data_IF_985949190025
#
_entry.id   IF_985949190025
#
_cell.length_a   1.000
_cell.length_b   1.000
_cell.length_c   1.000
_cell.angle_alpha   90.00
_cell.angle_beta   90.00
_cell.angle_gamma   90.00
#
_symmetry.space_group_name_H-M   'P 1'
#
loop_
_entity.id
_entity.type
_entity.pdbx_description
1 polymer ?
#
# COMPACT_ATOMS: atom_id res chain seq x y z
N UNK A 1 11.77 15.35 -14.81
CA UNK A 1 12.19 16.49 -13.50
C UNK A 1 12.00 17.88 -13.03
N UNK A 2 12.61 18.56 -13.31
CA UNK A 2 12.53 19.90 -13.20
C UNK A 2 11.27 20.98 -13.45
N UNK A 3 10.61 20.52 -14.39
CA UNK A 3 9.51 21.27 -14.54
C UNK A 3 8.33 20.85 -13.75
N UNK A 4 8.49 19.34 -13.25
CA UNK A 4 7.38 18.73 -12.60
C UNK A 4 7.77 19.41 -11.08
N UNK A 5 9.13 19.22 -10.31
CA UNK A 5 9.21 20.08 -9.35
C UNK A 5 8.75 21.56 -9.46
N UNK A 6 8.98 22.40 -10.12
CA UNK A 6 8.68 23.65 -10.13
C UNK A 6 7.32 24.06 -10.05
N UNK A 7 6.43 23.24 -11.29
CA UNK A 7 5.10 23.13 -11.01
C UNK A 7 4.11 22.67 -9.66
N UNK A 8 5.06 21.33 -8.73
CA UNK A 8 4.34 21.53 -7.53
C UNK A 8 4.83 22.66 -6.61
N UNK A 9 5.82 22.68 -6.80
CA UNK A 9 6.34 23.46 -5.89
C UNK A 9 5.61 25.35 -5.87
N UNK A 10 5.19 25.94 -7.00
CA UNK A 10 4.85 27.23 -7.34
C UNK A 10 3.24 26.77 -6.90
N UNK A 11 2.95 25.68 -7.03
CA UNK A 11 1.34 25.21 -6.96
C UNK A 11 0.70 25.22 -5.15
N UNK A 12 1.95 24.46 -4.49
CA UNK A 12 2.06 24.86 -2.97
C UNK A 12 2.36 26.18 -2.66
N UNK A 13 3.03 26.95 -3.21
CA UNK A 13 3.25 28.60 -2.47
C UNK A 13 1.64 29.01 -2.91
N UNK A 14 0.95 28.88 -3.69
CA UNK A 14 -0.33 29.43 -4.25
C UNK A 14 -1.31 28.75 -2.87
N UNK A 15 -1.41 27.84 -3.06
CA UNK A 15 -2.21 27.21 -1.87
C UNK A 15 -2.02 28.03 -0.34
N UNK A 16 -0.83 28.02 0.24
CA UNK A 16 0.01 28.41 1.65
C UNK A 16 -0.20 29.84 1.57
N UNK A 17 -0.62 30.56 0.79
CA UNK A 17 -1.05 31.49 0.70
C UNK A 17 -2.34 31.92 0.61
N UNK A 18 -3.05 31.02 0.44
CA UNK A 18 -4.70 31.25 0.59
C UNK A 18 -4.92 30.74 2.32
N UNK A 19 -4.23 30.36 3.15
CA UNK A 19 -4.34 29.82 4.60
C UNK A 19 -4.61 31.62 5.76
N UNK A 20 -5.23 31.35 6.03
CA UNK A 20 -5.76 32.26 7.18
C UNK A 20 -5.04 32.18 8.59
N UNK A 21 -4.64 33.33 8.43
CA UNK A 21 -3.65 33.25 10.30
C UNK A 21 -4.63 32.73 11.15
N UNK A 22 -3.47 32.49 12.05
CA UNK A 22 -4.06 31.47 13.04
C UNK A 22 -5.08 32.67 14.22
N UNK A 23 -6.31 32.56 14.29
CA UNK A 23 -6.83 33.17 15.64
C UNK A 23 -6.03 33.45 16.57
N UNK A 24 -6.44 34.93 17.01
CA UNK A 24 -5.68 34.99 18.63
C UNK A 24 -6.43 34.39 19.93
N UNK A 25 -7.22 33.74 20.11
CA UNK A 25 -8.21 33.21 21.07
C UNK A 25 -7.00 31.74 21.17
N UNK A 26 -7.02 30.81 19.75
CA UNK A 26 -6.43 29.73 19.82
C UNK A 26 -4.67 30.14 19.94
N UNK A 27 -4.26 30.85 19.89
CA UNK A 27 -2.63 31.31 19.61
C UNK A 27 -2.39 31.62 21.43
N UNK A 28 -3.60 31.55 21.99
CA UNK A 28 -3.78 31.62 23.89
C UNK A 28 -3.88 30.15 24.32
N UNK A 29 -4.81 29.50 24.04
CA UNK A 29 -5.10 28.27 24.27
C UNK A 29 -4.46 27.25 23.92
N UNK A 30 -3.77 27.13 22.76
CA UNK A 30 -2.62 26.23 22.03
C UNK A 30 -1.09 26.49 22.52
N UNK A 31 -0.75 25.06 23.06
CA UNK A 31 0.71 25.11 23.06
C UNK A 31 1.48 25.26 21.82
N UNK A 32 0.89 24.53 20.66
CA UNK A 32 1.32 24.65 19.25
C UNK A 32 2.37 25.32 18.66
N UNK A 33 1.58 27.18 18.78
CA UNK A 33 2.63 27.87 18.27
C UNK A 33 3.70 28.15 18.98
N UNK A 34 3.77 28.10 20.28
CA UNK A 34 4.91 27.97 21.17
C UNK A 34 6.41 27.23 20.54
N UNK A 35 5.89 25.49 20.72
CA UNK A 35 6.84 24.67 20.48
C UNK A 35 7.14 24.69 19.11
N UNK A 36 6.36 24.83 18.27
CA UNK A 36 6.79 25.01 16.66
C UNK A 36 7.50 26.22 16.24
N UNK A 37 7.46 27.20 17.21
CA UNK A 37 8.15 28.00 16.98
C UNK A 37 9.99 27.67 17.19
N UNK A 38 10.03 27.60 18.42
CA UNK A 38 10.89 26.67 19.10
C UNK A 38 11.62 25.37 17.90
N UNK A 39 10.96 24.96 17.47
CA UNK A 39 11.52 23.79 16.23
C UNK A 39 11.94 24.87 15.16
N UNK A 40 11.33 25.74 14.90
CA UNK A 40 11.78 26.57 13.54
C UNK A 40 12.75 27.71 13.56
N UNK A 41 13.19 28.24 15.14
CA UNK A 41 14.53 28.66 15.59
C UNK A 41 15.64 27.67 15.77
N UNK A 42 15.34 26.63 15.50
CA UNK A 42 16.76 25.84 16.16
C UNK A 42 16.98 25.92 17.30
N UNK A 43 17.16 24.90 18.49
CA UNK A 43 17.95 25.37 19.42
C UNK A 43 19.05 24.30 20.06
N UNK A 44 19.26 23.83 19.38
CA UNK A 44 20.48 22.72 18.89
C UNK A 44 19.13 21.14 19.06
N UNK A 45 20.44 19.84 19.16
CA UNK A 45 19.85 18.73 19.42
C UNK A 45 18.64 18.22 20.50
N UNK A 46 19.17 18.50 21.94
CA UNK A 46 18.35 18.74 23.35
C UNK A 46 17.15 19.45 23.24
N UNK A 47 17.39 20.90 22.44
CA UNK A 47 15.90 21.49 21.90
C UNK A 47 15.11 21.29 21.62
N UNK A 48 15.15 20.65 20.36
CA UNK A 48 14.71 20.33 19.04
C UNK A 48 13.97 18.84 19.22
N UNK A 49 14.81 17.90 20.28
CA UNK A 49 13.95 16.54 20.52
C UNK A 49 12.63 16.97 21.55
N UNK A 50 13.50 17.77 22.95
CA UNK A 50 12.15 18.73 23.78
C UNK A 50 10.96 19.09 22.84
N UNK A 51 10.76 20.16 22.15
CA UNK A 51 10.24 20.83 21.35
C UNK A 51 9.00 20.02 20.67
N UNK A 52 9.82 18.91 19.91
CA UNK A 52 8.79 17.79 19.13
C UNK A 52 8.16 17.10 19.94
N UNK A 53 8.97 16.50 21.52
CA UNK A 53 7.86 15.67 22.10
C UNK A 53 7.30 16.32 22.96
N UNK A 54 7.30 17.61 23.25
CA UNK A 54 5.45 18.34 23.46
C UNK A 54 5.05 18.19 22.46
N UNK A 55 5.22 18.45 21.10
CA UNK A 55 4.32 18.56 19.98
C UNK A 55 3.37 17.32 20.00
N UNK A 56 4.16 16.06 20.01
CA UNK A 56 3.32 14.41 20.01
C UNK A 56 2.55 14.05 21.41
N UNK A 57 3.11 15.06 22.01
CA UNK A 57 1.98 14.84 23.38
C UNK A 57 0.95 15.75 23.18
N UNK A 58 0.81 16.93 22.80
CA UNK A 58 -0.24 17.96 22.12
C UNK A 58 -0.88 17.52 21.49
N UNK A 59 -0.40 16.48 20.33
CA UNK A 59 -0.90 16.25 19.49
C UNK A 59 -1.96 14.90 19.24
N UNK A 60 -1.73 13.62 20.50
CA UNK A 60 -2.24 12.80 21.05
C UNK A 60 -3.19 13.09 21.59
N UNK A 61 -3.56 14.57 22.33
CA UNK A 61 -4.96 14.92 22.94
C UNK A 61 -6.09 15.02 21.64
N UNK A 62 -5.73 15.16 20.73
CA UNK A 62 -6.89 15.33 19.15
C UNK A 62 -7.68 16.18 19.58
N UNK A 63 -7.54 17.52 20.01
CA UNK A 63 -7.67 18.80 20.51
C UNK A 63 -7.75 19.75 18.76
N UNK A 64 -9.33 20.38 18.24
CA UNK A 64 -9.38 20.31 17.50
C UNK A 64 -8.70 22.18 17.29
N UNK A 65 -8.33 22.72 18.32
CA UNK A 65 -7.71 24.13 17.98
C UNK A 65 -6.64 24.00 17.62
N UNK A 66 -6.06 22.56 18.41
CA UNK A 66 -4.62 22.40 18.24
C UNK A 66 -3.96 21.72 17.12
N UNK A 67 -5.17 21.23 15.97
CA UNK A 67 -4.79 20.59 14.55
C UNK A 67 -5.02 21.98 13.83
N UNK A 68 -5.96 22.56 14.66
CA UNK A 68 -6.16 24.22 13.60
C UNK A 68 -4.88 24.58 13.52
N UNK A 69 -4.45 25.22 15.27
CA UNK A 69 -3.35 25.81 15.05
C UNK A 69 -2.21 25.14 13.94
N UNK A 70 -2.16 23.98 14.42
CA UNK A 70 -0.78 23.16 13.27
C UNK A 70 -1.01 23.24 12.21
N UNK A 71 -2.45 23.20 11.43
CA UNK A 71 -2.65 23.26 10.14
C UNK A 71 -1.99 24.86 9.77
N UNK A 72 -2.87 25.87 10.08
CA UNK A 72 -2.42 27.12 9.82
C UNK A 72 -0.85 27.85 9.67
N UNK A 73 0.13 26.81 10.38
CA UNK A 73 1.00 27.60 10.72
C UNK A 73 2.29 26.42 10.01
N UNK A 74 1.84 25.68 8.80
CA UNK A 74 1.98 24.74 8.07
C UNK A 74 3.63 23.89 9.04
N UNK A 75 2.65 23.36 10.12
CA UNK A 75 3.39 22.57 10.69
C UNK A 75 3.90 21.54 9.71
N UNK A 76 3.81 20.90 9.04
CA UNK A 76 4.40 19.80 8.08
C UNK A 76 5.34 20.18 7.70
N UNK A 77 5.25 21.51 6.98
CA UNK A 77 6.07 21.98 6.25
C UNK A 77 7.68 22.72 6.97
N UNK A 78 7.15 23.32 8.39
CA UNK A 78 8.15 23.63 9.55
C UNK A 78 8.97 22.32 9.94
N UNK A 79 8.62 21.26 9.79
CA UNK A 79 9.35 20.00 10.47
C UNK A 79 9.90 19.37 9.29
N UNK A 80 9.83 19.72 7.89
CA UNK A 80 10.33 18.96 7.11
C UNK A 80 11.23 19.59 6.51
N UNK A 81 11.42 21.10 6.66
CA UNK A 81 11.99 22.05 6.41
C UNK A 81 13.67 22.42 7.78
N UNK A 82 13.16 22.22 8.84
CA UNK A 82 13.62 22.36 9.81
C UNK A 82 14.43 21.66 11.17
N UNK A 83 13.56 19.77 10.47
CA UNK A 83 14.32 18.99 10.93
C UNK A 83 14.46 17.75 9.78
N UNK A 84 13.10 17.58 9.58
CA UNK A 84 13.67 15.88 8.68
C UNK A 84 14.37 16.18 7.62
N UNK A 85 14.73 17.32 6.47
CA UNK A 85 15.37 17.67 5.63
C UNK A 85 17.00 17.89 5.87
N UNK A 86 16.85 18.74 7.19
CA UNK A 86 18.39 18.95 7.42
C UNK A 86 19.31 17.94 8.06
N UNK A 87 18.32 16.90 8.74
CA UNK A 87 18.51 15.79 9.74
C UNK A 87 18.80 14.56 9.10
N UNK A 88 18.77 14.60 7.45
CA UNK A 88 18.93 13.27 6.80
C UNK A 88 20.88 13.77 5.81
N UNK A 89 21.28 14.94 6.46
CA UNK A 89 22.38 15.62 5.75
C UNK A 89 23.27 14.77 6.23
N UNK A 90 24.63 14.47 6.07
CA UNK A 90 25.86 14.44 6.46
C UNK A 90 26.43 14.90 8.03
N UNK A 91 26.26 16.35 8.06
CA UNK A 91 27.03 17.26 8.77
C UNK A 91 25.79 18.01 9.45
N UNK A 92 24.67 17.38 9.76
CA UNK A 92 23.53 18.28 10.35
C UNK A 92 24.07 18.14 12.03
N UNK A 93 23.53 19.22 12.71
CA UNK A 93 23.14 19.31 14.22
C UNK A 93 22.16 18.98 14.50
N UNK A 94 21.22 18.52 13.66
CA UNK A 94 19.96 17.72 13.94
C UNK A 94 20.02 16.26 14.40
N UNK A 95 19.63 15.68 15.54
CA UNK A 95 20.10 14.50 16.08
C UNK A 95 18.84 13.62 14.97
N UNK A 96 19.56 12.18 14.78
CA UNK A 96 18.68 11.06 14.50
C UNK A 96 17.06 11.17 15.17
N UNK A 97 17.45 11.06 16.31
CA UNK A 97 16.32 11.18 17.46
C UNK A 97 15.12 12.34 16.89
N UNK A 98 15.72 13.58 16.87
CA UNK A 98 14.65 14.60 16.48
C UNK A 98 14.24 14.18 15.06
N UNK A 99 14.62 13.30 14.03
CA UNK A 99 14.60 13.28 12.96
C UNK A 99 13.14 12.33 13.07
N UNK A 100 13.52 11.06 13.54
CA UNK A 100 12.42 9.73 14.22
C UNK A 100 11.20 11.03 14.75
N UNK A 101 11.45 11.83 15.64
CA UNK A 101 10.30 12.13 16.78
C UNK A 101 9.52 12.96 15.28
N UNK A 102 10.10 14.01 14.87
CA UNK A 102 9.53 14.52 13.58
C UNK A 102 8.59 13.95 12.79
N UNK A 103 9.30 12.77 12.33
CA UNK A 103 8.19 11.60 11.08
C UNK A 103 7.72 11.25 11.98
N UNK A 104 7.19 10.66 13.49
CA UNK A 104 6.09 10.07 13.94
C UNK A 104 4.89 11.25 14.18
N UNK A 105 5.62 12.53 14.56
CA UNK A 105 4.60 13.63 14.75
C UNK A 105 3.77 13.84 13.44
N UNK A 106 4.77 14.02 12.15
CA UNK A 106 4.03 14.15 11.02
C UNK A 106 3.32 13.21 10.99
N UNK A 107 3.62 11.79 10.91
CA UNK A 107 2.40 10.57 10.65
C UNK A 107 0.89 11.12 11.88
N UNK A 108 1.70 10.41 13.23
CA UNK A 108 0.19 10.84 14.23
C UNK A 108 -0.61 12.15 13.53
N UNK A 109 0.18 13.64 13.46
CA UNK A 109 -0.89 14.40 13.03
C UNK A 109 -1.78 14.04 11.52
N UNK A 110 -1.08 13.64 10.58
CA UNK A 110 -2.25 13.06 9.18
C UNK A 110 -3.07 11.82 9.63
N UNK A 111 -2.97 11.19 10.86
CA UNK A 111 -3.48 10.27 11.03
C UNK A 111 -4.59 10.71 11.63
N UNK A 112 -3.98 11.16 12.81
CA UNK A 112 -5.40 11.52 13.63
C UNK A 112 -6.42 12.73 12.82
N UNK A 113 -6.18 13.86 11.55
CA UNK A 113 -6.45 14.89 11.20
C UNK A 113 -6.49 14.71 9.55
N UNK A 114 -7.54 14.09 9.02
CA UNK A 114 -8.03 14.25 7.65
C UNK A 114 -6.97 15.90 6.81
N UNK A 115 -7.83 16.46 7.40
CA UNK A 115 -7.38 18.10 6.67
C UNK A 115 -5.60 18.45 7.11
N UNK A 116 -5.37 17.73 7.88
CA UNK A 116 -3.58 17.79 7.90
C UNK A 116 -3.08 17.19 7.14
N UNK A 117 -3.67 15.91 6.74
CA UNK A 117 -2.88 15.28 5.71
C UNK A 117 -3.37 15.72 4.06
N UNK A 118 -4.55 16.03 3.73
CA UNK A 118 -4.71 17.18 2.75
C UNK A 118 -4.25 18.31 2.48
N UNK A 119 -3.35 18.57 3.44
CA UNK A 119 -2.12 19.92 3.81
C UNK A 119 -1.11 19.57 3.19
N UNK A 120 -1.15 18.31 3.97
CA UNK A 120 0.50 17.49 3.36
C UNK A 120 0.47 17.49 1.89
N UNK A 121 -0.51 17.01 1.31
CA UNK A 121 -0.66 16.80 -0.26
C UNK A 121 -0.58 18.32 -1.00
N UNK A 122 -1.38 19.20 -0.88
CA UNK A 122 -1.28 20.67 -1.49
C UNK A 122 -0.16 21.30 -0.79
N UNK A 123 -0.15 21.33 0.09
CA UNK A 123 1.09 22.03 0.97
C UNK A 123 2.78 21.33 0.67
N UNK A 124 2.72 20.18 -0.28
CA UNK A 124 3.65 19.67 -0.99
C UNK A 124 4.48 19.00 -0.11
N UNK A 125 4.50 18.97 1.42
CA UNK A 125 5.46 18.36 2.25
C UNK A 125 5.81 17.23 2.30
N UNK A 126 4.65 16.56 1.14
CA UNK A 126 5.22 14.83 0.97
C UNK A 126 6.44 14.61 0.38
N UNK A 127 6.70 15.79 -0.52
CA UNK A 127 7.98 15.86 -1.60
C UNK A 127 9.19 15.38 -0.12
N UNK A 128 9.25 15.91 0.42
CA UNK A 128 10.40 16.27 1.62
C UNK A 128 10.35 15.08 2.58
N UNK A 129 8.95 14.31 2.43
CA UNK A 129 9.09 13.05 3.14
C UNK A 129 9.56 11.82 1.72
N UNK A 130 9.06 12.29 0.98
CA UNK A 130 9.43 10.78 -0.59
C UNK A 130 11.33 11.44 -0.50
N UNK A 131 12.06 12.54 -0.76
CA UNK A 131 13.13 12.72 -0.58
C UNK A 131 14.16 12.08 0.72
N UNK A 132 13.44 12.44 1.68
CA UNK A 132 14.36 11.86 2.81
C UNK A 132 13.86 10.22 3.27
N UNK A 133 12.88 9.42 2.69
CA UNK A 133 12.56 8.42 2.71
C UNK A 133 13.87 7.48 1.45
N UNK A 134 13.90 8.04 -0.18
CA UNK A 134 14.22 7.67 -0.73
C UNK A 134 16.26 7.66 -0.19
N UNK A 135 16.54 8.95 0.48
CA UNK A 135 17.68 8.74 1.13
C UNK A 135 18.57 7.66 2.07
N UNK A 136 17.30 7.78 2.86
CA UNK A 136 17.61 6.58 4.39
C UNK A 136 17.33 4.85 3.38
N UNK A 137 17.02 4.91 2.07
CA UNK A 137 16.88 3.60 1.78
C UNK A 137 18.36 3.52 0.76
N UNK A 138 19.08 4.32 0.85
CA UNK A 138 20.39 4.19 -0.11
C UNK A 138 21.28 3.81 1.32
N UNK A 139 21.41 4.43 2.56
CA UNK A 139 22.32 4.00 3.22
C UNK A 139 22.21 2.98 4.47
N UNK A 140 23.10 2.40 4.73
CA UNK A 140 23.19 1.01 5.67
C UNK A 140 22.09 1.22 7.04
N UNK A 141 21.45 -0.13 7.16
CA UNK A 141 20.40 -0.11 8.39
C UNK A 141 21.26 0.11 9.58
N UNK A 142 20.83 1.17 9.86
CA UNK A 142 21.36 1.44 11.23
C UNK A 142 20.49 0.98 12.50
N UNK A 143 21.25 -0.01 12.90
CA UNK A 143 20.83 -0.59 14.24
C UNK A 143 20.79 0.44 15.91
N UNK A 144 19.26 0.70 16.24
CA UNK A 144 19.80 1.46 17.05
C UNK A 144 18.51 0.79 18.65
N UNK A 145 19.73 0.70 19.49
CA UNK A 145 18.67 -0.09 20.90
C UNK A 145 17.55 1.11 21.38
N UNK A 146 17.53 2.53 21.15
CA UNK A 146 16.55 3.02 21.54
C UNK A 146 15.38 3.91 20.17
N UNK A 147 15.54 3.12 19.16
CA UNK A 147 15.01 3.12 18.03
C UNK A 147 14.64 1.91 17.37
N UNK A 148 13.70 1.28 17.98
CA UNK A 148 13.35 -0.40 17.74
C UNK A 148 12.97 -0.90 16.04
N UNK A 149 12.60 0.34 15.33
CA UNK A 149 11.69 0.34 14.07
C UNK A 149 12.90 1.22 13.58
N UNK A 150 13.51 0.80 12.46
CA UNK A 150 14.24 1.58 11.43
C UNK A 150 13.34 3.02 11.11
N UNK A 151 14.48 4.03 10.49
CA UNK A 151 14.20 5.30 9.87
C UNK A 151 12.87 5.18 8.77
N UNK A 152 13.77 4.05 7.38
CA UNK A 152 12.82 4.10 6.61
C UNK A 152 11.08 3.61 6.64
N UNK A 153 11.26 2.69 7.81
CA UNK A 153 9.86 2.06 8.34
C UNK A 153 8.87 3.25 8.67
N UNK A 154 9.42 3.67 9.52
CA UNK A 154 8.71 5.26 10.45
C UNK A 154 8.50 6.26 8.72
N UNK A 155 9.24 6.21 8.11
CA UNK A 155 8.79 7.35 6.65
C UNK A 155 8.15 6.54 5.75
N UNK A 156 8.14 5.04 5.40
CA UNK A 156 6.78 4.76 5.04
C UNK A 156 5.93 4.87 5.52
N UNK A 157 5.24 4.79 6.74
CA UNK A 157 4.21 4.35 7.31
C UNK A 157 3.84 6.07 7.49
N UNK A 158 4.46 6.99 7.79
CA UNK A 158 4.37 8.76 7.49
C UNK A 158 3.55 8.97 5.93
N UNK A 159 4.31 8.34 5.00
CA UNK A 159 3.87 8.44 3.92
C UNK A 159 2.39 7.69 3.18
N UNK A 160 2.65 6.87 4.00
CA UNK A 160 1.51 5.75 4.07
C UNK A 160 0.28 6.85 4.51
N UNK A 161 0.37 7.30 5.39
CA UNK A 161 -1.04 7.98 5.83
C UNK A 161 -1.11 9.17 5.35
N UNK A 162 -0.30 10.14 5.01
CA UNK A 162 -0.35 10.97 4.58
C UNK A 162 -1.33 10.93 2.52
N UNK A 163 -0.73 9.73 1.84
CA UNK A 163 -1.73 9.64 0.49
C UNK A 163 -2.47 8.76 0.92
N UNK A 164 -3.42 8.71 2.15
CA UNK A 164 -4.55 7.58 2.39
C UNK A 164 -5.58 8.07 1.67
N UNK A 165 -6.06 7.50 1.46
CA UNK A 165 -7.65 7.87 0.21
C UNK A 165 -9.04 7.68 1.53
N UNK A 166 -8.96 8.19 2.29
CA UNK A 166 -9.73 8.52 3.32
C UNK A 166 -10.30 9.74 2.80
N UNK A 167 -9.79 9.95 1.77
CA UNK A 167 -9.98 11.81 1.42
C UNK A 167 -10.74 11.53 0.48
N UNK A 168 -10.99 10.09 -0.54
CA UNK A 168 -11.27 10.23 -2.06
C UNK A 168 -12.83 9.83 -2.08
N UNK A 169 -13.29 9.56 -1.13
CA UNK A 169 -15.07 9.37 -1.66
C UNK A 169 -15.70 10.97 -1.09
N UNK A 170 -16.73 11.22 -2.05
CA UNK A 170 -17.73 12.64 -2.35
C UNK A 170 -17.39 13.83 -1.87
N UNK A 171 -16.32 13.87 -0.78
CA UNK A 171 -16.12 15.15 -0.55
C UNK A 171 -14.35 15.70 -0.67
N UNK A 172 -13.89 15.25 -1.58
CA UNK A 172 -12.50 15.55 -1.83
C UNK A 172 -12.12 16.71 -2.60
N UNK A 173 -11.04 17.61 -1.95
CA UNK A 173 -11.06 19.14 -1.79
C UNK A 173 -10.14 18.50 -3.74
N UNK A 174 -10.87 19.70 -5.10
CA UNK A 174 -10.72 19.34 -6.37
C UNK A 174 -9.20 19.32 -6.53
N UNK A 175 -8.07 19.68 -6.22
CA UNK A 175 -7.22 20.18 -6.36
C UNK A 175 -5.42 19.19 -5.49
N UNK A 176 -6.22 17.87 -4.76
CA UNK A 176 -5.87 16.98 -4.42
C UNK A 176 -5.51 16.12 -5.77
N UNK A 177 -6.90 16.15 -6.45
CA UNK A 177 -7.18 14.86 -7.47
C UNK A 177 -5.82 15.67 -8.71
N UNK A 178 -5.51 16.72 -8.57
CA UNK A 178 -5.07 17.28 -9.45
C UNK A 178 -3.35 16.89 -9.49
N UNK A 179 -3.01 16.78 -8.05
CA UNK A 179 -1.87 16.68 -6.99
C UNK A 179 -1.41 15.36 -7.27
N UNK A 180 -1.93 14.42 -6.90
CA UNK A 180 -1.66 13.06 -6.79
C UNK A 180 -0.84 12.86 -8.02
N UNK A 181 -1.82 12.50 -9.35
CA UNK A 181 -0.35 12.14 -10.55
C UNK A 181 0.47 12.97 -10.47
N UNK A 182 0.95 13.93 -10.15
CA UNK A 182 1.80 15.00 -9.94
C UNK A 182 3.02 13.99 -9.00
N UNK A 183 2.57 13.55 -7.71
CA UNK A 183 3.41 12.66 -6.59
C UNK A 183 3.77 11.42 -7.26
N UNK A 184 2.89 10.65 -7.52
CA UNK A 184 2.99 9.38 -8.18
C UNK A 184 4.68 9.44 -9.75
N UNK A 185 4.04 10.72 -10.03
CA UNK A 185 4.83 10.85 -11.39
C UNK A 185 6.47 11.54 -10.62
N UNK A 186 6.91 11.85 -10.09
CA UNK A 186 7.96 11.95 -9.11
C UNK A 186 8.53 10.78 -8.28
N UNK A 187 7.41 9.98 -7.25
CA UNK A 187 8.02 9.06 -6.76
C UNK A 187 8.66 8.00 -7.57
N UNK A 188 8.16 8.00 -9.09
CA UNK A 188 8.42 7.23 -10.72
C UNK A 188 9.62 7.70 -11.22
N UNK A 189 9.54 8.97 -11.34
CA UNK A 189 10.69 9.93 -11.82
C UNK A 189 12.23 9.92 -11.17
N UNK A 190 11.70 9.66 -9.50
CA UNK A 190 13.34 10.24 -8.56
C UNK A 190 13.82 8.29 -8.49
N UNK A 191 12.54 7.54 -8.68
CA UNK A 191 13.37 6.00 -8.76
C UNK A 191 12.90 5.42 -7.16
N UNK A 192 11.91 6.51 -6.57
CA UNK A 192 11.17 5.81 -5.53
C UNK A 192 10.51 4.73 -5.50
N UNK A 193 10.23 4.52 -6.71
CA UNK A 193 9.15 2.87 -6.79
C UNK A 193 10.24 2.08 -6.84
N UNK A 194 11.42 2.36 -7.68
CA UNK A 194 12.47 1.07 -7.74
C UNK A 194 13.12 0.75 -6.75
N UNK A 195 13.35 1.55 -6.02
CA UNK A 195 14.20 1.27 -4.79
C UNK A 195 13.31 0.63 -3.71
N UNK A 196 11.97 0.97 -3.70
CA UNK A 196 11.11 0.34 -2.74
C UNK A 196 10.88 -1.45 -2.70
N UNK A 197 10.30 -1.44 -4.39
CA UNK A 197 10.38 -2.86 -5.60
C UNK A 197 11.65 -3.75 -5.09
N UNK A 198 12.78 -3.25 -4.85
CA UNK A 198 14.34 -3.76 -4.42
C UNK A 198 13.95 -4.50 -3.31
N UNK A 199 13.86 -3.64 -2.46
CA UNK A 199 13.65 -4.42 -1.15
C UNK A 199 12.95 -5.75 -1.30
N UNK A 200 11.89 -5.59 -1.80
CA UNK A 200 10.82 -6.74 -2.20
C UNK A 200 12.00 -8.37 -2.81
N UNK A 201 12.58 -7.81 -3.83
CA UNK A 201 13.12 -8.63 -4.61
C UNK A 201 14.30 -9.19 -3.84
N UNK A 202 15.43 -8.64 -2.91
CA UNK A 202 16.42 -8.88 -1.91
C UNK A 202 15.94 -10.35 -1.22
N UNK A 203 14.16 -10.94 -1.29
CA UNK A 203 14.17 -11.44 0.11
C UNK A 203 14.37 -12.88 -0.90
N UNK A 204 15.22 -13.63 -0.38
CA UNK A 204 15.59 -14.63 -1.10
C UNK A 204 15.42 -16.29 0.12
N UNK A 205 14.86 -15.79 1.00
CA UNK A 205 14.77 -17.22 2.20
C UNK A 205 13.40 -16.77 3.74
N UNK A 206 12.93 -17.54 4.18
CA UNK A 206 12.00 -17.17 5.04
C UNK A 206 13.31 -16.57 5.84
N UNK A 207 12.10 -15.35 6.35
CA UNK A 207 12.14 -14.16 7.06
C UNK A 207 11.45 -13.90 8.67
N UNK A 208 11.36 -15.37 8.75
CA UNK A 208 10.16 -15.17 10.01
C UNK A 208 10.89 -14.46 10.95
N UNK A 209 12.32 -14.90 11.25
CA UNK A 209 12.99 -14.93 12.27
C UNK A 209 13.56 -13.39 12.36
N UNK A 210 13.04 -12.50 10.97
CA UNK A 210 13.80 -10.99 11.16
C UNK A 210 12.52 -10.41 11.58
N UNK A 211 12.28 -9.68 12.39
CA UNK A 211 10.89 -8.87 12.79
C UNK A 211 10.89 -7.67 12.09
N UNK A 212 12.30 -6.78 12.58
CA UNK A 212 12.56 -5.67 11.26
C UNK A 212 12.03 -5.79 9.96
N UNK A 213 13.01 -7.06 9.57
CA UNK A 213 12.53 -7.06 7.81
C UNK A 213 10.93 -7.01 7.32
N UNK A 214 10.40 -7.64 8.25
CA UNK A 214 9.21 -8.02 8.18
C UNK A 214 8.35 -6.99 8.29
N UNK A 215 8.24 -6.11 9.24
CA UNK A 215 7.69 -4.81 9.80
C UNK A 215 7.91 -3.74 8.89
N UNK A 216 9.42 -3.89 8.05
CA UNK A 216 9.70 -3.32 7.28
C UNK A 216 9.16 -3.52 5.68
N UNK A 217 8.96 -4.26 5.42
CA UNK A 217 8.42 -4.79 4.27
C UNK A 217 6.80 -5.07 4.16
N UNK A 218 6.05 -5.56 5.11
CA UNK A 218 4.74 -4.41 5.68
C UNK A 218 4.51 -3.24 5.13
N UNK A 219 5.46 -2.55 5.67
CA UNK A 219 5.31 -0.49 5.33
C UNK A 219 5.61 -0.31 3.65
N UNK A 220 6.47 -1.39 3.31
CA UNK A 220 6.74 -1.53 1.56
C UNK A 220 5.34 -1.53 0.93
N UNK A 221 4.97 -2.54 1.18
CA UNK A 221 3.81 -3.50 0.26
C UNK A 221 2.55 -2.34 1.05
N UNK A 222 2.49 -1.80 2.35
CA UNK A 222 1.26 -0.70 2.37
C UNK A 222 1.52 0.34 1.36
N UNK A 223 2.50 1.26 1.46
CA UNK A 223 2.96 2.50 0.78
C UNK A 223 2.72 2.08 -0.85
N UNK A 224 3.14 1.09 -1.24
CA UNK A 224 3.07 0.65 -2.55
C UNK A 224 1.69 0.57 -2.93
N UNK A 225 0.79 -0.42 -2.04
CA UNK A 225 -0.87 -0.04 -2.27
C UNK A 225 -1.34 1.32 -2.27
N UNK A 226 -0.83 2.35 -1.59
CA UNK A 226 -1.42 3.70 -1.76
C UNK A 226 -1.10 3.77 -3.03
N UNK A 227 -0.05 4.12 -3.16
CA UNK A 227 0.23 4.60 -4.41
C UNK A 227 -0.40 4.08 -5.89
N UNK A 228 -1.23 2.75 -5.65
CA UNK A 228 -2.03 2.04 -6.55
C UNK A 228 -3.37 2.87 -6.41
N UNK A 229 -3.84 2.90 -5.22
CA UNK A 229 -5.13 3.32 -4.91
C UNK A 229 -5.37 4.57 -5.41
N UNK A 230 -4.17 5.84 -5.59
CA UNK A 230 -4.47 6.75 -5.89
C UNK A 230 -3.98 7.13 -7.32
N UNK A 231 -3.42 6.18 -7.75
CA UNK A 231 -3.08 6.29 -9.49
C UNK A 231 -4.65 6.31 -10.55
N UNK A 232 -4.56 7.44 -11.09
CA UNK A 232 -5.33 7.68 -12.14
C UNK A 232 -5.51 6.07 -13.00
N UNK A 233 -6.46 5.27 -13.36
CA UNK A 233 -7.07 4.65 -14.23
C UNK A 233 -7.17 5.10 -15.66
N UNK A 234 -6.49 4.26 -16.42
CA UNK A 234 -6.80 4.55 -17.87
C UNK A 234 -5.13 3.89 -18.28
N UNK A 235 -5.75 3.52 -19.87
CA UNK A 235 -4.16 2.97 -20.75
C UNK A 235 -3.38 3.88 -21.24
N UNK A 236 -3.03 5.61 -21.13
CA UNK A 236 -2.35 6.36 -20.96
C UNK A 236 -1.26 6.28 -19.99
N UNK A 237 -1.46 5.80 -19.09
CA UNK A 237 -0.38 5.67 -17.85
C UNK A 237 0.57 7.17 -17.69
N UNK A 238 0.07 8.14 -17.48
CA UNK A 238 0.49 9.63 -17.41
C UNK A 238 1.79 9.74 -16.23
N UNK A 239 1.42 8.91 -15.25
CA UNK A 239 2.00 8.34 -14.13
C UNK A 239 3.56 7.53 -14.43
N UNK A 240 3.39 6.86 -15.42
CA UNK A 240 4.21 5.77 -15.45
C UNK A 240 4.70 4.69 -14.61
N UNK A 241 3.78 4.59 -13.68
CA UNK A 241 3.45 3.85 -12.63
C UNK A 241 3.14 2.49 -12.78
N UNK A 242 2.30 2.17 -14.12
CA UNK A 242 2.09 0.80 -14.31
C UNK A 242 3.21 0.73 -14.99
N UNK A 243 3.96 1.11 -16.53
CA UNK A 243 5.08 0.74 -16.49
C UNK A 243 6.40 0.57 -15.23
N UNK A 244 6.45 0.94 -14.38
CA UNK A 244 7.41 1.02 -13.36
C UNK A 244 6.61 -0.21 -12.51
N UNK A 245 5.53 -1.03 -12.48
CA UNK A 245 4.39 -2.16 -11.95
C UNK A 245 5.70 -3.29 -12.96
N UNK A 246 5.38 -2.74 -13.75
CA UNK A 246 5.99 -4.20 -15.40
C UNK A 246 7.18 -4.47 -14.98
N UNK A 247 8.21 -3.25 -14.86
CA UNK A 247 9.36 -3.21 -15.08
C UNK A 247 10.07 -4.09 -13.55
N UNK A 248 9.37 -4.21 -12.74
CA UNK A 248 9.90 -4.45 -11.24
C UNK A 248 8.84 -5.90 -11.21
N UNK A 249 8.16 -6.55 -12.30
CA UNK A 249 7.80 -7.64 -12.02
C UNK A 249 6.44 -7.59 -10.70
N UNK A 250 5.67 -6.79 -10.51
CA UNK A 250 4.94 -6.04 -9.48
C UNK A 250 5.10 -5.90 -8.61
N UNK A 251 6.55 -5.13 -8.46
CA UNK A 251 7.18 -4.64 -7.55
C UNK A 251 8.45 -5.76 -6.85
N UNK A 252 8.15 -7.03 -7.36
CA UNK A 252 8.90 -8.09 -6.46
C UNK A 252 7.94 -8.99 -5.50
N UNK A 253 6.86 -8.35 -5.35
CA UNK A 253 5.73 -8.80 -4.50
C UNK A 253 5.73 -9.95 -4.38
N UNK A 254 5.38 -10.83 -5.39
CA UNK A 254 5.46 -12.20 -5.83
C UNK A 254 6.70 -13.02 -5.51
N UNK A 255 7.95 -12.66 -6.10
CA UNK A 255 9.26 -13.64 -5.82
C UNK A 255 9.46 -13.27 -4.33
N UNK A 256 9.11 -12.39 -3.43
CA UNK A 256 9.40 -12.19 -1.81
C UNK A 256 8.52 -13.10 -1.28
N UNK A 257 7.28 -13.22 -1.76
CA UNK A 257 6.28 -13.97 -0.93
C UNK A 257 6.22 -15.28 -1.21
N UNK A 258 6.81 -16.20 -2.77
CA UNK A 258 7.32 -17.11 -2.86
C UNK A 258 8.80 -17.30 -1.91
N UNK A 259 9.76 -16.98 -2.07
CA UNK A 259 10.87 -16.71 -1.21
C UNK A 259 10.30 -17.25 0.38
N UNK A 260 9.55 -16.26 0.97
CA UNK A 260 9.06 -16.52 2.30
C UNK A 260 7.87 -17.41 2.60
N UNK A 261 7.03 -17.97 1.72
CA UNK A 261 6.39 -18.77 2.15
C UNK A 261 6.60 -20.69 2.01
N UNK A 262 7.44 -20.90 0.18
CA UNK A 262 7.46 -21.93 0.64
C UNK A 262 8.61 -23.39 1.39
N UNK A 263 9.31 -21.93 1.58
CA UNK A 263 10.41 -22.94 2.44
C UNK A 263 10.11 -23.20 3.97
N UNK A 264 8.70 -23.17 4.02
CA UNK A 264 7.68 -22.83 5.42
C UNK A 264 6.66 -23.97 5.11
N UNK A 265 6.27 -24.31 3.67
CA UNK A 265 5.28 -24.80 3.29
C UNK A 265 4.14 -24.86 4.32
N UNK A 266 3.65 -25.59 5.44
CA UNK A 266 2.00 -26.00 5.95
C UNK A 266 1.99 -25.81 7.50
N UNK A 267 3.39 -24.82 8.17
CA UNK A 267 3.56 -24.45 9.26
C UNK A 267 3.62 -22.77 8.87
N UNK A 268 2.96 -21.88 8.31
CA UNK A 268 2.78 -20.74 8.13
C UNK A 268 2.69 -19.95 9.39
N UNK A 269 3.92 -19.03 10.01
CA UNK A 269 3.41 -18.14 11.06
C UNK A 269 3.04 -17.05 10.97
N UNK A 270 2.53 -16.58 11.88
CA UNK A 270 1.25 -15.24 12.19
C UNK A 270 2.17 -14.25 11.20
N UNK A 271 3.15 -13.71 11.04
CA UNK A 271 3.97 -12.86 10.56
C UNK A 271 3.98 -13.11 9.14
N UNK A 272 4.04 -14.33 8.23
CA UNK A 272 4.03 -14.74 7.21
C UNK A 272 2.72 -14.54 6.76
N UNK A 273 1.89 -14.20 7.57
CA UNK A 273 0.40 -14.18 6.90
C UNK A 273 0.08 -13.10 7.04
N UNK A 274 0.58 -12.35 7.99
CA UNK A 274 0.46 -10.83 7.58
C UNK A 274 1.10 -9.91 6.02
N UNK A 275 2.24 -10.86 5.25
CA UNK A 275 2.81 -10.33 4.45
C UNK A 275 2.09 -10.92 3.61
N UNK A 276 1.42 -12.14 3.63
CA UNK A 276 0.72 -12.77 2.07
C UNK A 276 -0.45 -11.43 1.89
N UNK A 277 -1.03 -11.63 3.53
CA UNK A 277 -2.47 -10.55 3.38
C UNK A 277 -1.59 -9.66 2.77
N UNK A 278 -0.83 -8.70 3.13
CA UNK A 278 -0.65 -7.08 2.47
C UNK A 278 -0.24 -7.53 0.97
N UNK A 279 0.62 -8.56 0.65
CA UNK A 279 0.57 -8.90 -0.58
C UNK A 279 -0.49 -8.57 -1.79
N UNK A 280 -1.41 -9.93 -1.36
CA UNK A 280 -2.69 -10.17 -2.13
C UNK A 280 -3.24 -8.88 -2.01
N UNK A 281 -3.60 -8.18 -0.89
CA UNK A 281 -4.27 -7.03 -1.26
C UNK A 281 -3.78 -6.10 -2.56
N UNK A 282 -2.16 -5.71 -2.47
CA UNK A 282 -1.69 -5.24 -3.14
C UNK A 282 -1.80 -5.69 -4.92
N UNK A 283 -2.09 -7.43 -4.86
CA UNK A 283 -2.16 -7.53 -6.12
C UNK A 283 -3.74 -7.25 -6.66
N UNK A 284 -4.76 -7.73 -5.87
CA UNK A 284 -5.94 -7.36 -5.98
C UNK A 284 -6.35 -5.86 -6.41
N UNK A 285 -5.36 -4.84 -5.83
CA UNK A 285 -5.81 -3.42 -5.96
C UNK A 285 -5.11 -3.03 -7.33
N UNK A 286 -3.65 -3.64 -7.83
CA UNK A 286 -3.10 -3.53 -8.95
C UNK A 286 -4.30 -4.10 -10.33
N UNK A 287 -5.24 -5.75 -10.08
CA UNK A 287 -6.08 -5.80 -10.83
C UNK A 287 -6.55 -4.75 -11.06
N UNK A 288 -7.69 -4.55 -10.04
CA UNK A 288 -8.63 -3.47 -9.91
C UNK A 288 -8.24 -2.07 -10.88
N UNK A 289 -6.69 -1.72 -10.79
CA UNK A 289 -6.24 -0.46 -11.70
C UNK A 289 -5.95 -0.30 -12.85
N UNK A 290 -5.54 -2.05 -13.30
CA UNK A 290 -5.09 -2.56 -14.84
C UNK A 290 -4.84 -3.91 -14.62
N UNK A 291 -6.14 -4.31 -15.08
CA UNK A 291 -6.37 -5.52 -15.54
C UNK A 291 -5.24 -6.33 -16.50
N UNK A 292 -5.04 -5.41 -17.50
CA UNK A 292 -3.79 -5.60 -18.57
C UNK A 292 -2.38 -6.02 -17.77
N UNK A 293 -2.22 -4.53 -17.41
CA UNK A 293 -0.50 -4.70 -16.77
C UNK A 293 -0.85 -5.79 -15.55
N UNK A 294 -1.58 -6.20 -15.16
CA UNK A 294 -1.74 -6.98 -14.01
C UNK A 294 -1.84 -8.87 -14.87
N UNK A 295 -2.13 -8.55 -15.53
CA UNK A 295 -2.21 -10.11 -16.22
C UNK A 295 -1.09 -10.21 -16.95
N UNK A 296 -0.51 -9.31 -17.93
CA UNK A 296 0.74 -9.16 -18.39
C UNK A 296 2.36 -9.81 -17.88
N UNK A 297 2.02 -8.81 -16.64
CA UNK A 297 3.15 -9.72 -15.48
C UNK A 297 3.08 -11.44 -14.95
N UNK A 298 1.68 -10.96 -14.43
CA UNK A 298 1.54 -12.78 -13.80
C UNK A 298 1.26 -13.73 -14.81
N UNK A 299 1.64 -13.72 -16.06
CA UNK A 299 1.44 -14.45 -17.30
C UNK A 299 2.77 -14.66 -17.44
N UNK A 300 3.85 -13.90 -17.05
CA UNK A 300 5.23 -14.64 -17.73
C UNK A 300 5.38 -15.99 -16.92
N UNK A 301 6.18 -16.98 -17.08
CA UNK A 301 6.66 -18.04 -16.98
C UNK A 301 6.77 -18.39 -15.78
N UNK A 302 8.14 -17.21 -15.27
CA UNK A 302 8.94 -17.55 -14.01
C UNK A 302 7.99 -16.62 -12.98
N UNK A 303 6.76 -16.34 -12.90
CA UNK A 303 6.07 -15.59 -11.81
C UNK A 303 5.34 -15.84 -12.09
N UNK A 304 4.17 -16.95 -12.88
CA UNK A 304 3.24 -17.54 -12.79
C UNK A 304 3.22 -19.00 -11.89
N UNK A 305 4.70 -19.50 -12.07
CA UNK A 305 4.76 -20.93 -11.37
C UNK A 305 5.19 -20.66 -9.93
N UNK A 306 5.75 -19.13 -9.56
CA UNK A 306 5.86 -19.01 -8.49
C UNK A 306 4.50 -18.70 -7.34
N UNK A 307 3.36 -18.40 -8.24
CA UNK A 307 2.04 -17.23 -7.86
C UNK A 307 1.37 -18.88 -7.65
N UNK A 308 1.59 -20.08 -8.74
CA UNK A 308 0.96 -21.26 -8.54
C UNK A 308 1.28 -21.84 -7.23
N UNK A 309 2.02 -21.96 -6.75
CA UNK A 309 3.25 -22.60 -5.58
C UNK A 309 2.27 -22.09 -4.46
N UNK A 310 3.08 -20.53 -4.35
CA UNK A 310 2.38 -19.85 -2.83
C UNK A 310 0.88 -19.75 -3.08
N UNK A 311 -0.31 -20.04 -4.12
CA UNK A 311 -1.34 -20.33 -4.19
C UNK A 311 -1.99 -21.79 -3.55
N UNK A 312 -1.56 -22.94 -3.83
CA UNK A 312 -1.23 -23.79 -3.47
C UNK A 312 -1.11 -24.17 -1.88
N UNK A 313 -0.23 -23.69 -1.51
CA UNK A 313 0.46 -23.49 -0.27
C UNK A 313 -0.87 -22.92 0.78
N UNK A 314 -1.25 -21.57 0.22
CA UNK A 314 -1.50 -20.78 1.32
C UNK A 314 -3.30 -21.37 1.02
N UNK A 315 -3.31 -22.01 -0.06
CA UNK A 315 -4.80 -22.35 -0.22
C UNK A 315 -5.63 -23.04 1.22
N UNK A 316 -4.26 -24.22 0.78
CA UNK A 316 -3.93 -26.07 2.04
C UNK A 316 -4.34 -25.32 3.21
N UNK A 317 -2.86 -24.02 3.62
CA UNK A 317 -2.90 -23.64 4.89
C UNK A 317 -4.47 -22.91 5.79
N UNK A 318 -4.81 -21.76 5.21
CA UNK A 318 -5.51 -20.53 5.19
C UNK A 318 -6.84 -21.62 5.26
N UNK A 319 -7.36 -22.54 4.18
CA UNK A 319 -8.43 -22.76 4.02
C UNK A 319 -8.90 -23.44 5.04
N UNK A 320 -8.13 -24.55 5.57
CA UNK A 320 -8.42 -25.33 6.27
C UNK A 320 -8.54 -24.81 8.38
N UNK A 321 -8.15 -23.24 8.00
CA UNK A 321 -8.18 -22.58 9.08
C UNK A 321 -9.26 -21.59 9.24
N UNK A 322 -10.08 -21.05 8.32
CA UNK A 322 -11.07 -20.70 7.90
C UNK A 322 -12.34 -20.88 8.61
N UNK A 323 -12.84 -20.33 9.75
CA UNK A 323 -14.24 -20.16 10.77
C UNK A 323 -15.21 -19.30 10.39
N UNK A 324 -16.11 -19.89 10.34
CA UNK A 324 -17.40 -18.53 10.21
C UNK A 324 -17.75 -17.46 10.96
N UNK A 325 -16.78 -18.37 12.29
CA UNK A 325 -17.29 -16.79 13.42
C UNK A 325 -16.39 -16.09 13.70
N UNK A 326 -14.83 -16.34 12.93
CA UNK A 326 -13.86 -15.00 13.59
C UNK A 326 -13.07 -14.68 11.82
N UNK A 327 -13.48 -13.39 12.08
CA UNK A 327 -12.58 -12.28 10.65
C UNK A 327 -10.88 -12.56 11.19
N UNK A 328 -10.35 -13.55 10.78
CA UNK A 328 -9.19 -13.84 11.39
C UNK A 328 -8.09 -13.19 9.91
N UNK A 329 -7.05 -12.59 10.03
CA UNK A 329 -6.07 -12.49 9.04
C UNK A 329 -6.07 -13.57 8.11
N UNK A 330 -6.39 -14.54 8.43
CA UNK A 330 -5.92 -16.13 7.23
C UNK A 330 -7.23 -15.87 6.46
N UNK A 331 -8.70 -15.15 6.47
CA UNK A 331 -9.60 -15.38 6.13
C UNK A 331 -9.32 -13.69 4.78
N UNK A 332 -8.80 -13.04 5.37
CA UNK A 332 -8.56 -11.95 4.67
C UNK A 332 -7.28 -12.41 3.31
N UNK A 333 -6.66 -13.15 4.01
CA UNK A 333 -5.51 -13.83 3.29
C UNK A 333 -6.54 -14.46 2.22
N UNK A 334 -6.89 -15.84 2.19
CA UNK A 334 -8.06 -16.27 1.44
C UNK A 334 -8.77 -15.44 0.63
N UNK A 335 -9.28 -14.76 1.16
CA UNK A 335 -10.58 -13.68 0.03
C UNK A 335 -9.71 -13.19 -1.04
N UNK A 336 -8.51 -12.20 -0.97
CA UNK A 336 -8.01 -11.72 -1.74
C UNK A 336 -6.99 -12.82 -2.59
N UNK A 337 -6.62 -13.92 -2.32
CA UNK A 337 -6.32 -14.65 -3.04
C UNK A 337 -7.11 -15.41 -3.76
N UNK A 338 -8.63 -15.79 -3.88
CA UNK A 338 -9.02 -16.09 -4.73
C UNK A 338 -9.77 -15.17 -5.81
N UNK A 339 -9.78 -14.06 -5.33
CA UNK A 339 -10.19 -12.75 -6.31
C UNK A 339 -9.08 -12.25 -6.79
N UNK A 340 -7.38 -12.59 -6.45
CA UNK A 340 -6.07 -12.58 -7.57
C UNK A 340 -6.54 -13.85 -8.10
N UNK A 341 -7.01 -15.30 -8.24
CA UNK A 341 -6.87 -16.48 -9.03
C UNK A 341 -8.20 -15.83 -10.46
N UNK A 342 -9.33 -15.00 -9.52
CA UNK A 342 -10.40 -14.45 -10.54
C UNK A 342 -9.56 -13.41 -11.26
N UNK A 343 -8.79 -12.77 -10.68
CA UNK A 343 -8.54 -11.77 -11.70
C UNK A 343 -7.65 -11.70 -12.87
N UNK A 344 -6.31 -13.00 -12.79
CA UNK A 344 -5.41 -14.08 -12.97
C UNK A 344 -6.23 -14.43 -14.55
N UNK A 345 -7.34 -15.36 -14.37
CA UNK A 345 -8.34 -16.06 -15.64
C UNK A 345 -9.59 -15.42 -15.93
N UNK A 346 -9.72 -14.04 -15.96
CA UNK A 346 -10.89 -13.14 -16.22
C UNK A 346 -10.00 -12.42 -17.68
N UNK A 347 -11.04 -13.23 -18.57
CA UNK A 347 -10.87 -13.18 -20.09
C UNK A 347 -9.95 -13.77 -20.70
N UNK A 348 -9.27 -14.35 -20.29
CA UNK A 348 -7.78 -15.17 -20.42
C UNK A 348 -7.59 -16.66 -20.58
N UNK A 349 -7.93 -17.22 -21.66
CA UNK A 349 -8.13 -18.70 -21.54
C UNK A 349 -6.76 -19.47 -21.54
N UNK A 350 -5.58 -18.61 -21.80
CA UNK A 350 -4.60 -19.61 -21.28
C UNK A 350 -4.33 -19.53 -19.77
N UNK A 351 -4.17 -18.31 -19.19
CA UNK A 351 -4.22 -18.87 -17.78
C UNK A 351 -5.05 -19.56 -16.90
N UNK A 352 -6.66 -19.33 -17.78
CA UNK A 352 -7.37 -20.58 -17.68
C UNK A 352 -6.69 -21.89 -17.56
N UNK A 353 -6.64 -22.20 -18.95
CA UNK A 353 -6.11 -23.72 -19.33
C UNK A 353 -4.67 -23.75 -18.47
N UNK A 354 -3.62 -23.16 -17.78
CA UNK A 354 -2.93 -23.47 -16.99
C UNK A 354 -3.76 -23.75 -16.11
N UNK A 355 -4.30 -22.86 -15.14
CA UNK A 355 -5.02 -23.21 -13.86
C UNK A 355 -5.69 -24.76 -13.82
N UNK A 356 -6.44 -25.01 -15.08
CA UNK A 356 -6.97 -25.81 -15.32
C UNK A 356 -5.99 -27.53 -15.89
N UNK A 357 -4.42 -27.28 -15.88
CA UNK A 357 -3.64 -28.12 -16.19
C UNK A 357 -3.23 -29.12 -14.98
N UNK A 358 -3.11 -30.33 -15.00
CA UNK A 358 -2.98 -31.60 -14.33
C UNK A 358 -1.76 -31.25 -13.08
N UNK A 359 -1.23 -30.51 -12.98
CA UNK A 359 -0.29 -29.85 -11.97
C UNK A 359 -0.96 -29.00 -11.15
N UNK A 360 -1.69 -28.17 -11.70
CA UNK A 360 -2.41 -27.24 -11.07
C UNK A 360 -4.11 -27.64 -10.31
N UNK A 361 -4.16 -28.90 -10.56
CA UNK A 361 -5.39 -29.75 -10.21
C UNK A 361 -6.13 -29.93 -8.75
N UNK A 362 -4.76 -29.53 -7.87
CA UNK A 362 -4.86 -29.25 -6.56
C UNK A 362 -5.42 -28.10 -6.02
N UNK A 363 -5.32 -27.14 -6.73
CA UNK A 363 -5.75 -25.96 -6.54
C UNK A 363 -7.37 -25.81 -7.07
N UNK A 364 -7.91 -26.60 -7.84
CA UNK A 364 -9.71 -26.39 -8.04
C UNK A 364 -9.92 -27.09 -6.81
N UNK A 365 -9.69 -28.27 -6.55
CA UNK A 365 -9.93 -29.28 -5.59
C UNK A 365 -9.68 -28.91 -4.25
N UNK A 366 -9.15 -27.72 -3.72
CA UNK A 366 -9.34 -27.11 -2.44
C UNK A 366 -10.17 -25.94 -2.79
N UNK A 367 -10.06 -25.03 -3.72
CA UNK A 367 -11.19 -23.99 -4.22
C UNK A 367 -12.90 -24.87 -3.82
N UNK A 368 -13.09 -25.57 -4.48
CA UNK A 368 -14.19 -26.34 -4.13
C UNK A 368 -14.57 -26.91 -2.87
N UNK A 369 -13.67 -27.06 -2.07
CA UNK A 369 -13.79 -27.73 -0.56
C UNK A 369 -13.74 -26.58 0.27
N UNK A 370 -13.62 -25.38 0.20
CA UNK A 370 -13.83 -24.46 0.74
C UNK A 370 -15.32 -24.44 1.74
N UNK A 371 -15.32 -23.44 2.91
CA UNK A 371 -16.99 -23.67 3.98
C UNK A 371 -17.44 -22.79 3.24
N UNK A 372 -18.90 -22.76 2.87
CA UNK A 372 -20.00 -22.47 1.75
C UNK A 372 -20.00 -20.62 2.15
N UNK A 373 -19.42 -20.08 3.54
CA UNK A 373 -19.59 -18.95 3.57
C UNK A 373 -18.40 -18.23 2.81
N UNK A 374 -17.83 -18.61 2.06
CA UNK A 374 -16.67 -18.05 1.40
C UNK A 374 -17.31 -18.89 -0.27
N UNK A 375 -18.21 -18.81 -0.60
CA UNK A 375 -19.04 -19.08 -1.64
C UNK A 375 -18.98 -17.40 -2.48
N UNK A 376 -19.35 -16.18 -1.54
CA UNK A 376 -19.70 -14.97 -1.73
C UNK A 376 -18.16 -14.57 -2.68
N UNK A 377 -16.52 -15.31 -2.95
CA UNK A 377 -16.11 -15.32 -3.31
C UNK A 377 -15.29 -16.43 -4.13
N UNK A 378 -15.57 -17.93 -4.17
CA UNK A 378 -15.40 -18.71 -4.72
C UNK A 378 -16.04 -19.04 -6.14
N UNK A 379 -17.43 -18.40 -5.96
CA UNK A 379 -18.37 -18.82 -7.13
C UNK A 379 -17.81 -18.05 -8.13
N UNK A 380 -17.49 -16.66 -7.82
CA UNK A 380 -16.97 -15.59 -8.74
C UNK A 380 -15.91 -16.24 -9.60
N UNK A 381 -14.92 -16.65 -8.68
CA UNK A 381 -13.74 -17.00 -9.14
C UNK A 381 -14.11 -18.17 -10.06
N UNK A 382 -14.59 -19.39 -9.84
CA UNK A 382 -15.02 -20.17 -10.73
C UNK A 382 -15.39 -20.07 -11.79
N UNK A 383 -16.35 -19.05 -11.58
CA UNK A 383 -17.08 -18.44 -12.83
C UNK A 383 -16.02 -17.73 -14.05
N UNK A 384 -15.17 -17.07 -13.44
CA UNK A 384 -13.87 -16.09 -13.92
C UNK A 384 -13.36 -17.47 -14.71
N UNK A 385 -12.97 -18.71 -13.81
CA UNK A 385 -12.15 -19.66 -14.46
C UNK A 385 -12.56 -20.65 -15.42
N UNK A 386 -14.07 -20.62 -15.70
CA UNK A 386 -14.67 -21.57 -16.74
C UNK A 386 -15.46 -20.38 -17.76
N UNK A 387 -15.25 -19.24 -17.60
CA UNK A 387 -15.66 -18.31 -18.73
C UNK A 387 -15.32 -18.57 -20.05
N UNK A 388 -16.49 -18.63 -21.17
CA UNK A 388 -16.11 -19.22 -22.49
C UNK A 388 -14.82 -20.37 -22.60
N UNK A 389 -14.86 -21.21 -22.08
CA UNK A 389 -13.68 -22.39 -21.05
C UNK A 389 -14.43 -23.73 -21.29
N UNK A 390 -14.72 -24.49 -22.50
CA UNK A 390 -15.28 -25.75 -21.76
C UNK A 390 -14.51 -26.92 -21.18
N UNK A 391 -13.03 -26.73 -21.82
CA UNK A 391 -12.10 -27.94 -20.80
C UNK A 391 -11.94 -27.44 -19.82
N UNK A 392 -11.86 -26.03 -19.27
CA UNK A 392 -12.26 -25.45 -17.59
C UNK A 392 -13.55 -25.97 -17.27
N UNK A 393 -14.15 -26.08 -17.93
CA UNK A 393 -15.69 -26.62 -17.00
C UNK A 393 -15.71 -28.07 -16.84
N UNK A 394 -15.03 -28.80 -17.86
CA UNK A 394 -14.77 -30.22 -17.65
C UNK A 394 -14.09 -30.67 -16.91
N UNK A 395 -12.89 -30.06 -16.35
CA UNK A 395 -12.14 -30.23 -15.44
C UNK A 395 -12.87 -29.78 -13.89
N UNK A 396 -13.19 -28.87 -13.87
CA UNK A 396 -14.01 -28.62 -12.33
C UNK A 396 -15.49 -29.03 -12.46
N UNK A 397 -15.96 -29.70 -13.45
CA UNK A 397 -17.17 -30.81 -13.04
C UNK A 397 -16.82 -32.02 -12.47
N UNK A 398 -15.03 -32.25 -12.52
CA UNK A 398 -15.04 -33.68 -11.72
C UNK A 398 -14.94 -33.47 -9.67
N UNK A 399 -14.77 -32.45 -9.13
CA UNK A 399 -14.95 -31.58 -8.17
C UNK A 399 -16.20 -31.10 -7.64
N UNK A 400 -16.65 -30.59 -8.25
CA UNK A 400 -17.70 -29.04 -8.19
C UNK A 400 -19.54 -29.68 -9.23
N UNK A 401 -20.57 -29.38 -8.83
CA UNK A 401 -21.45 -29.09 -9.76
C UNK A 401 -21.77 -28.10 -10.27
N UNK A 402 -21.93 -27.91 -11.40
CA UNK A 402 -21.60 -26.76 -12.50
C UNK A 402 -23.31 -26.16 -12.48
N UNK A 403 -24.18 -26.87 -12.49
CA UNK A 403 -25.36 -26.13 -11.98
C UNK A 403 -25.31 -24.95 -11.03
N UNK A 404 -24.97 -25.23 -9.81
CA UNK A 404 -24.58 -24.11 -9.09
C UNK A 404 -24.31 -22.60 -9.45
N UNK A 405 -22.77 -22.85 -10.71
CA UNK A 405 -22.28 -21.82 -10.96
C UNK A 405 -23.00 -21.17 -11.90
N UNK A 406 -23.71 -22.04 -12.96
CA UNK A 406 -24.86 -21.59 -13.84
C UNK A 406 -25.77 -20.68 -13.13
N UNK A 407 -26.44 -20.93 -12.15
CA UNK A 407 -27.76 -20.66 -11.63
C UNK A 407 -27.25 -19.36 -10.94
N UNK A 408 -25.62 -19.44 -10.21
CA UNK A 408 -25.13 -17.90 -9.81
C UNK A 408 -24.79 -17.02 -10.73
N UNK A 409 -24.08 -17.27 -12.00
CA UNK A 409 -23.41 -16.69 -12.98
C UNK A 409 -25.17 -15.69 -13.42
N UNK A 410 -26.32 -16.15 -13.40
CA UNK A 410 -27.92 -15.60 -13.48
C UNK A 410 -27.97 -14.63 -12.40
N UNK A 411 -27.78 -14.94 -11.38
CA UNK A 411 -28.35 -13.89 -10.23
C UNK A 411 -28.04 -12.44 -9.70
N UNK A 412 -28.32 -12.01 -9.56
CA UNK A 412 -28.45 -10.14 -8.90
C UNK A 412 -27.40 -10.10 -8.50
N UNK A 413 -26.46 -11.28 -7.17
CA UNK A 413 -25.05 -10.60 -6.69
C UNK A 413 -24.15 -11.00 -7.69
N UNK A 414 -24.13 -11.81 -8.97
CA UNK A 414 -23.29 -12.00 -10.01
C UNK A 414 -23.18 -10.51 -10.59
N UNK A 415 -24.29 -10.02 -11.18
CA UNK A 415 -24.13 -8.57 -11.62
C UNK A 415 -23.46 -7.77 -11.24
N UNK A 416 -23.41 -7.59 -10.09
CA UNK A 416 -22.93 -6.42 -9.00
C UNK A 416 -21.60 -6.85 -8.43
N UNK A 417 -21.01 -8.46 -8.75
CA UNK A 417 -20.05 -8.98 -8.31
C UNK A 417 -18.83 -7.85 -9.40
N UNK A 418 -17.86 -7.42 -9.18
CA UNK A 418 -16.44 -6.95 -10.30
C UNK A 418 -15.53 -7.63 -10.99
N UNK A 419 -15.24 -8.59 -10.61
CA UNK A 419 -14.78 -9.54 -10.96
C UNK A 419 -15.56 -10.31 -11.94
N UNK A 420 -17.24 -10.77 -12.33
CA UNK A 420 -18.04 -10.97 -13.28
C UNK A 420 -18.38 -10.15 -14.11
N UNK A 421 -18.48 -8.83 -13.59
CA UNK A 421 -18.66 -7.45 -14.57
C UNK A 421 -17.18 -7.10 -15.50
N UNK A 422 -16.27 -7.60 -15.37
CA UNK A 422 -14.88 -7.68 -16.39
C UNK A 422 -15.31 -8.56 -17.53
N UNK A 423 -15.76 -9.71 -17.28
CA UNK A 423 -16.37 -10.94 -18.38
C UNK A 423 -17.06 -10.01 -19.32
N UNK A 424 -16.25 -10.83 -20.38
CA UNK A 424 -17.02 -9.71 -21.81
C UNK A 424 -17.32 -10.73 -22.93
N UNK A 425 -18.54 -11.00 -23.41
CA UNK A 425 -18.79 -11.52 -24.51
C UNK A 425 -18.17 -11.05 -25.31
N UNK A 426 -17.24 -11.69 -26.43
CA UNK A 426 -16.88 -11.41 -27.49
C UNK A 426 -18.05 -11.62 -28.33
N UNK A 427 -18.60 -9.98 -29.30
CA UNK A 427 -19.27 -9.84 -29.75
C UNK A 427 -18.70 -10.36 -30.99
#
# INVERSE_FOLDING_TARGET
MKKLKHRMAQAAEEYLKELQPVPLHMKRESQVPKYLNLVNKGGGSQGLERALGHLLRIMAKAQVFDFQCFLLMDGLGTIISAVITPGMQDESDVSKKAVVLAVQLYRNACTLCPQIARHALLGNSVVGLFDALFQSLQLPEEKSPQHPVELSTELMLACTVALSPSYTKKHTHPNVLERLPDLISYAVITGLIEILSRRCMKIRESIENHQSVVLSLLATLGFITRFIDVCPPGPTDPTRFLSAAKSTELFGSIAMLYATVVPIGECIPPRTISLAAATFNLLVSMAVLDLATFQEVMSSEAISLKFLDVVTILLKYCGNKCTAAKNSETQAVIIDLIATIGFFCANNKQNQDLLTSEQCSIIIKNLTKLPEHLNVVVYPCLVTITFQNQEARNVISRDFNLDFLDEYSKSEKAKKNHLVALLKDKT
#
